data_IF_529234623998
#
_entry.id   IF_529234623998
#
_cell.length_a   1.000
_cell.length_b   1.000
_cell.length_c   1.000
_cell.angle_alpha   90.00
_cell.angle_beta   90.00
_cell.angle_gamma   90.00
#
_symmetry.space_group_name_H-M   'P 1'
#
loop_
_entity.id
_entity.type
_entity.pdbx_description
1 polymer ?
#
# COMPACT_ATOMS: atom_id res chain seq x y z
N UNK A 1 10.79 8.53 16.43
CA UNK A 1 11.79 7.24 16.20
C UNK A 1 12.13 6.03 16.85
N UNK A 2 11.05 6.18 18.04
CA UNK A 2 11.18 4.69 18.89
C UNK A 2 11.08 3.47 18.55
N UNK A 3 10.72 3.16 17.75
CA UNK A 3 10.49 1.90 16.76
C UNK A 3 11.90 2.17 15.88
N UNK A 4 11.96 2.61 15.41
CA UNK A 4 13.38 2.82 14.25
C UNK A 4 15.07 2.77 15.32
N UNK A 5 14.74 3.60 16.15
CA UNK A 5 15.96 3.42 17.48
C UNK A 5 15.95 2.30 18.10
N UNK A 6 14.45 1.34 18.29
CA UNK A 6 14.89 -0.15 18.29
C UNK A 6 15.25 -0.86 17.94
N UNK A 7 14.88 -0.74 16.56
CA UNK A 7 15.54 -1.92 15.70
C UNK A 7 16.82 -1.31 15.02
N UNK A 8 17.02 -0.20 15.18
CA UNK A 8 18.71 -0.21 14.65
C UNK A 8 19.72 -0.33 15.87
N UNK A 9 19.23 -0.85 17.29
CA UNK A 9 20.18 -1.71 18.41
C UNK A 9 20.53 -2.46 18.33
N UNK A 10 20.90 -3.34 16.74
CA UNK A 10 21.25 -4.58 16.57
C UNK A 10 20.13 -5.83 17.19
N UNK A 11 18.97 -4.92 17.04
CA UNK A 11 17.88 -6.46 17.09
C UNK A 11 17.65 -7.18 16.02
N UNK A 12 18.17 -6.21 14.60
CA UNK A 12 17.56 -7.34 13.64
C UNK A 12 18.86 -8.09 13.52
N UNK A 13 20.27 -7.77 13.98
CA UNK A 13 21.72 -8.51 13.57
C UNK A 13 21.65 -9.96 14.17
N UNK A 14 20.99 -9.48 15.48
CA UNK A 14 21.38 -10.65 17.20
C UNK A 14 20.33 -11.92 16.05
N UNK A 15 18.93 -11.36 15.44
CA UNK A 15 18.38 -12.48 15.29
C UNK A 15 18.66 -13.04 13.94
N UNK A 16 19.20 -12.52 13.11
CA UNK A 16 19.45 -12.54 11.58
C UNK A 16 18.24 -12.80 10.68
N UNK A 17 17.26 -11.94 11.25
CA UNK A 17 16.15 -11.86 9.62
C UNK A 17 16.47 -11.25 8.64
N UNK A 18 16.00 -11.89 7.72
CA UNK A 18 16.20 -11.07 6.13
C UNK A 18 15.16 -10.02 5.84
N UNK A 19 14.02 -9.71 6.63
CA UNK A 19 12.75 -8.84 6.42
C UNK A 19 12.11 -9.21 8.11
N UNK A 20 11.48 -7.59 8.02
CA UNK A 20 10.72 -7.23 9.22
C UNK A 20 9.73 -6.52 8.68
N UNK A 21 8.28 -7.36 8.69
CA UNK A 21 7.02 -6.47 8.55
C UNK A 21 6.04 -5.93 9.42
N UNK A 22 6.03 -4.88 9.37
CA UNK A 22 5.14 -4.01 10.03
C UNK A 22 3.74 -4.01 10.12
N UNK A 23 2.89 -4.35 10.36
CA UNK A 23 1.36 -3.97 10.22
C UNK A 23 1.03 -2.97 10.95
N UNK A 24 0.39 -2.36 9.82
CA UNK A 24 -0.23 -0.85 10.45
C UNK A 24 -1.77 -0.86 10.06
N UNK A 25 -2.48 -0.21 11.33
CA UNK A 25 -3.68 -0.09 11.32
C UNK A 25 -3.87 1.12 10.31
N UNK A 26 -5.44 1.25 9.47
CA UNK A 26 -5.72 1.70 8.09
C UNK A 26 -5.65 3.45 8.39
N UNK A 27 -5.48 3.96 9.77
CA UNK A 27 -5.66 4.96 9.97
C UNK A 27 -4.31 5.50 10.26
N UNK A 28 -4.03 6.98 9.79
CA UNK A 28 -2.77 7.83 9.91
C UNK A 28 -2.52 8.01 11.48
N UNK A 29 -2.34 7.05 12.32
CA UNK A 29 -2.50 7.72 13.82
C UNK A 29 -0.76 7.36 14.31
N UNK A 30 -0.48 7.99 15.25
CA UNK A 30 1.10 7.61 16.09
C UNK A 30 1.76 6.39 15.79
N UNK A 31 0.90 5.68 15.50
CA UNK A 31 1.88 3.84 15.62
C UNK A 31 2.49 4.35 14.14
N UNK A 32 1.19 4.27 13.20
CA UNK A 32 1.61 4.57 11.63
C UNK A 32 2.80 5.00 11.63
N UNK A 33 2.93 6.11 11.70
CA UNK A 33 3.51 7.40 11.83
C UNK A 33 5.29 6.85 11.95
N UNK A 34 5.04 6.27 13.28
CA UNK A 34 5.97 5.55 14.13
C UNK A 34 7.02 4.42 13.48
N UNK A 35 5.78 3.83 12.95
CA UNK A 35 6.22 2.60 11.77
C UNK A 35 6.78 2.85 10.58
N UNK A 36 6.56 3.63 9.97
CA UNK A 36 6.98 4.46 8.49
C UNK A 36 7.80 5.43 8.86
N UNK A 37 8.16 5.80 9.95
CA UNK A 37 9.42 6.52 10.04
C UNK A 37 10.25 4.74 10.55
N UNK A 38 10.19 4.29 10.42
CA UNK A 38 11.46 3.01 10.92
C UNK A 38 11.94 2.23 9.89
N UNK A 39 11.48 2.01 8.63
CA UNK A 39 10.73 1.53 7.68
C UNK A 39 11.37 2.29 6.37
N UNK A 40 12.13 1.80 5.41
CA UNK A 40 12.63 2.11 4.04
C UNK A 40 11.12 1.90 3.12
N UNK A 41 10.64 0.84 3.10
CA UNK A 41 9.61 0.29 2.24
C UNK A 41 8.41 0.13 2.38
N UNK A 42 7.51 0.56 1.81
CA UNK A 42 5.73 0.60 1.72
C UNK A 42 5.46 -0.27 1.34
N UNK A 43 4.88 -1.63 1.29
CA UNK A 43 3.94 -2.57 0.66
C UNK A 43 2.56 -2.21 0.47
N UNK A 44 1.60 -1.69 -0.44
CA UNK A 44 0.29 -1.24 -0.42
C UNK A 44 -0.13 -2.47 -0.84
N UNK A 45 -1.45 -3.23 0.08
CA UNK A 45 -2.44 -3.99 -0.58
C UNK A 45 -3.80 -2.97 -1.00
N UNK A 46 -4.15 -3.34 -1.77
CA UNK A 46 -5.54 -2.74 -2.71
C UNK A 46 -6.33 -3.98 -3.00
N UNK A 47 -7.48 -3.90 -2.41
CA UNK A 47 -8.68 -4.49 -2.77
C UNK A 47 -9.52 -4.09 -3.99
N UNK A 48 -9.32 -5.14 -4.93
CA UNK A 48 -10.87 -5.04 -6.36
C UNK A 48 -11.65 -4.63 -6.14
N UNK A 49 -12.28 -3.30 -5.29
CA UNK A 49 -13.47 -3.12 -4.90
C UNK A 49 -13.65 -1.81 -5.58
N UNK A 50 -15.28 -0.97 -5.74
CA UNK A 50 -15.33 0.04 -5.67
C UNK A 50 -14.75 1.33 -5.40
N UNK A 51 -14.09 1.22 -4.06
CA UNK A 51 -13.34 2.40 -3.46
C UNK A 51 -12.20 1.87 -2.99
N UNK A 52 -11.49 1.19 -3.72
CA UNK A 52 -9.97 1.35 -4.13
C UNK A 52 -9.29 2.31 -4.02
N UNK A 53 -9.42 3.42 -4.95
CA UNK A 53 -8.64 3.78 -5.01
C UNK A 53 -8.56 5.21 -4.47
N UNK A 54 -10.03 5.74 -3.93
CA UNK A 54 -10.34 6.85 -2.97
C UNK A 54 -9.85 6.63 -1.89
N UNK A 55 -9.48 6.05 -1.25
CA UNK A 55 -8.68 5.70 -0.13
C UNK A 55 -7.00 5.51 -0.43
N UNK A 56 -6.35 4.90 -1.75
CA UNK A 56 -4.82 5.34 -2.12
C UNK A 56 -4.39 6.78 -2.09
N UNK A 57 -5.08 8.12 -2.57
CA UNK A 57 -4.60 9.08 -2.93
C UNK A 57 -4.26 9.47 -1.46
N UNK A 58 -5.34 9.77 -0.61
CA UNK A 58 -5.53 9.97 0.99
C UNK A 58 -3.41 9.38 1.68
N UNK A 59 -3.90 7.75 1.45
CA UNK A 59 -2.59 7.17 2.19
C UNK A 59 -1.13 7.83 1.28
N UNK A 60 -1.24 7.95 -0.14
CA UNK A 60 0.04 8.08 -0.89
C UNK A 60 0.39 9.99 -0.32
N UNK A 61 -0.28 10.91 0.02
CA UNK A 61 -0.15 12.12 0.22
C UNK A 61 0.42 12.22 1.95
N UNK A 62 0.32 11.20 2.58
CA UNK A 62 0.74 11.12 4.24
C UNK A 62 1.88 10.23 3.51
N UNK A 63 2.18 9.34 3.07
CA UNK A 63 3.61 8.69 2.66
C UNK A 63 4.52 9.78 2.14
N UNK A 64 4.10 10.72 1.60
CA UNK A 64 4.75 11.95 0.48
C UNK A 64 5.21 12.98 1.89
N UNK A 65 4.68 13.16 3.12
CA UNK A 65 4.16 14.14 3.94
C UNK A 65 6.03 13.48 4.83
N UNK A 66 5.25 12.16 5.19
CA UNK A 66 6.54 11.23 6.37
C UNK A 66 7.77 11.32 5.65
N UNK A 67 7.55 11.30 4.25
CA UNK A 67 9.25 11.39 3.19
C UNK A 67 9.86 12.63 3.11
N UNK A 68 9.10 13.57 3.31
CA UNK A 68 9.94 14.94 3.36
C UNK A 68 9.90 15.27 4.74
N UNK A 69 9.67 15.16 5.81
CA UNK A 69 10.01 15.26 6.96
C UNK A 69 10.38 14.57 8.13
N UNK A 70 10.34 13.56 8.10
CA UNK A 70 10.79 12.52 8.62
C UNK A 70 11.38 11.12 8.37
N UNK A 71 11.26 10.67 6.85
CA UNK A 71 11.64 9.48 6.91
C UNK A 71 12.38 9.68 5.42
N UNK A 72 13.43 10.29 4.54
CA UNK A 72 13.56 10.76 3.30
C UNK A 72 14.08 9.17 2.26
N UNK A 73 14.22 8.77 3.24
CA UNK A 73 14.36 6.95 2.50
C UNK A 73 13.43 6.31 1.87
N UNK A 74 11.67 6.84 2.96
CA UNK A 74 10.63 6.00 2.24
C UNK A 74 10.19 5.81 1.20
N UNK A 75 9.79 4.79 0.53
CA UNK A 75 9.66 4.67 -0.67
C UNK A 75 8.54 3.21 -0.84
N UNK A 76 7.70 3.41 -1.95
CA UNK A 76 6.54 2.44 -2.04
C UNK A 76 7.16 1.54 -2.82
N UNK A 77 7.80 -0.02 -2.35
CA UNK A 77 8.45 -1.19 -2.94
C UNK A 77 7.21 -1.76 -3.71
N UNK A 78 6.08 -1.78 -3.40
CA UNK A 78 4.88 -2.80 -4.20
C UNK A 78 3.16 -2.51 -3.73
N UNK A 79 2.98 -2.40 -4.91
CA UNK A 79 1.01 -2.61 -4.54
C UNK A 79 0.69 -3.83 -4.81
N UNK A 80 -0.05 -4.66 -3.84
CA UNK A 80 -0.60 -6.23 -4.21
C UNK A 80 -2.13 -5.96 -4.24
N UNK A 81 -2.43 -6.41 -5.85
CA UNK A 81 -4.15 -6.36 -5.89
C UNK A 81 -5.03 -7.78 -4.70
N UNK A 82 -5.10 -7.55 -4.25
CA UNK A 82 -6.55 -8.94 -3.23
C UNK A 82 -8.12 -8.61 -3.35
N UNK A 83 -7.74 -9.93 -3.07
CA UNK A 83 -9.96 -9.60 -3.02
C UNK A 83 -10.17 -9.67 -4.32
N UNK A 84 -9.58 -10.67 -5.40
CA UNK A 84 -9.13 -10.19 -6.87
C UNK A 84 -10.89 -11.37 -7.43
N UNK A 85 -11.91 -11.15 -7.96
CA UNK A 85 -12.72 -12.18 -8.46
C UNK A 85 -12.76 -11.70 -9.96
N UNK A 86 -11.65 -12.99 -10.96
CA UNK A 86 -12.06 -12.98 -12.21
C UNK A 86 -13.47 -13.20 -12.78
N UNK A 87 -14.67 -13.74 -12.18
CA UNK A 87 -15.82 -13.39 -12.39
C UNK A 87 -16.59 -11.61 -12.56
N UNK A 88 -15.63 -10.68 -12.47
CA UNK A 88 -16.32 -9.49 -12.25
C UNK A 88 -15.86 -8.69 -13.01
N UNK A 89 -16.21 -8.09 -13.74
CA UNK A 89 -15.65 -7.10 -14.62
C UNK A 89 -15.16 -5.51 -13.49
N UNK A 90 -15.70 -5.21 -12.63
CA UNK A 90 -15.35 -4.34 -11.79
C UNK A 90 -13.47 -4.84 -11.18
N UNK A 91 -13.44 -5.76 -10.80
CA UNK A 91 -12.12 -6.38 -10.43
C UNK A 91 -11.14 -6.52 -11.27
N UNK A 92 -11.49 -6.80 -12.70
CA UNK A 92 -10.64 -6.70 -13.93
C UNK A 92 -9.99 -5.05 -14.17
N UNK A 93 -11.27 -4.32 -14.38
CA UNK A 93 -11.62 -2.92 -14.29
C UNK A 93 -10.72 -1.80 -13.05
N UNK A 94 -10.57 -2.12 -12.05
CA UNK A 94 -10.10 -1.63 -10.78
C UNK A 94 -8.58 -2.70 -11.38
N UNK A 95 -8.57 -3.56 -11.80
CA UNK A 95 -6.81 -4.07 -11.80
C UNK A 95 -6.32 -3.38 -12.60
N UNK A 96 -6.89 -3.14 -13.84
CA UNK A 96 -6.42 -2.28 -14.71
C UNK A 96 -5.77 -1.22 -14.26
N UNK A 97 -6.80 -0.09 -14.08
CA UNK A 97 -6.45 1.39 -13.80
C UNK A 97 -5.64 1.27 -12.86
N UNK A 98 -5.76 0.35 -11.50
CA UNK A 98 -4.58 0.73 -10.92
C UNK A 98 -2.72 0.68 -11.03
N UNK A 99 -3.14 -0.89 -12.30
CA UNK A 99 -1.95 -1.20 -12.82
C UNK A 99 -1.63 0.39 -14.27
N UNK A 100 -2.66 1.08 -14.69
CA UNK A 100 -2.57 1.74 -15.39
C UNK A 100 -1.75 3.43 -14.78
N UNK A 101 -2.36 3.20 -13.73
CA UNK A 101 -1.70 4.83 -12.82
C UNK A 101 -0.14 4.08 -11.70
N UNK A 102 -0.13 3.36 -11.60
CA UNK A 102 1.04 3.04 -10.91
C UNK A 102 1.88 1.92 -11.38
N UNK A 103 1.84 1.37 -12.28
CA UNK A 103 2.57 1.03 -13.53
C UNK A 103 3.56 -0.49 -12.54
N UNK A 104 4.90 -0.10 -13.27
CA UNK A 104 5.99 -1.52 -12.39
C UNK A 104 5.79 -1.71 -10.94
N UNK A 105 5.40 -1.02 -10.15
CA UNK A 105 5.29 -0.62 -8.81
C UNK A 105 3.81 -2.16 -8.43
N UNK A 106 3.38 -2.42 -9.03
CA UNK A 106 2.38 -3.45 -9.03
C UNK A 106 2.67 -4.51 -8.88
N UNK A 107 2.46 -5.47 -8.35
CA UNK A 107 2.91 -6.73 -8.28
C UNK A 107 1.75 -7.20 -9.42
N UNK A 108 2.68 -8.45 -10.45
CA UNK A 108 2.09 -8.94 -11.30
C UNK A 108 0.71 -10.02 -10.61
N UNK A 109 1.26 -10.49 -9.71
CA UNK A 109 0.59 -11.67 -9.21
C UNK A 109 -0.77 -10.70 -8.37
N UNK A 110 -1.80 -11.00 -8.43
CA UNK A 110 -3.06 -11.14 -7.43
C UNK A 110 -3.74 -11.97 -6.88
N UNK A 111 -4.07 -11.63 -5.06
CA UNK A 111 -4.90 -12.50 -4.44
C UNK A 111 -6.10 -12.59 -4.52
N UNK A 112 -6.43 -14.04 -4.91
CA UNK A 112 -7.94 -14.11 -5.17
C UNK A 112 -8.66 -13.51 -4.18
N UNK A 113 -10.05 -13.69 -4.23
CA UNK A 113 -10.88 -13.36 -3.16
C UNK A 113 -10.92 -15.27 -2.71
N UNK A 114 -10.99 -15.72 -1.66
CA UNK A 114 -11.17 -17.31 -1.47
C UNK A 114 -11.60 -17.44 0.32
N UNK A 115 -12.46 -18.17 0.45
CA UNK A 115 -13.04 -18.46 1.56
C UNK A 115 -11.50 -19.04 2.56
N UNK A 116 -10.95 -19.73 2.03
CA UNK A 116 -9.71 -19.87 2.86
C UNK A 116 -8.70 -19.35 3.59
N UNK A 117 -8.30 -18.37 2.56
CA UNK A 117 -7.84 -16.91 3.19
C UNK A 117 -8.90 -16.46 4.28
N UNK A 118 -9.60 -16.65 4.14
CA UNK A 118 -10.75 -15.70 5.72
C UNK A 118 -11.04 -16.74 6.33
N UNK A 119 -11.10 -18.24 6.30
CA UNK A 119 -11.27 -19.05 7.36
C UNK A 119 -9.85 -19.23 8.23
N UNK A 120 -8.76 -19.45 7.72
CA UNK A 120 -7.49 -19.95 8.03
C UNK A 120 -6.86 -19.06 9.32
N UNK A 121 -7.07 -17.63 9.49
CA UNK A 121 -7.22 -16.64 11.02
C UNK A 121 -7.87 -17.58 12.37
N UNK A 122 -9.12 -18.00 11.66
CA UNK A 122 -9.76 -18.34 12.82
C UNK A 122 -9.62 -19.77 13.55
N UNK A 123 -8.37 -20.22 13.08
CA UNK A 123 -7.74 -21.28 13.55
C UNK A 123 -6.20 -21.43 13.81
N UNK A 124 -5.88 -19.95 13.85
CA UNK A 124 -4.44 -19.35 14.24
C UNK A 124 -3.62 -19.99 13.34
N UNK A 125 -3.80 -20.21 11.53
CA UNK A 125 -2.81 -20.28 10.97
C UNK A 125 -2.87 -19.40 9.59
N UNK A 126 -2.19 -19.28 8.90
CA UNK A 126 -1.76 -18.99 7.60
C UNK A 126 -2.78 -19.47 6.62
N UNK A 127 -3.10 -19.26 5.49
CA UNK A 127 -3.60 -19.88 4.45
C UNK A 127 -2.30 -21.37 4.29
N UNK A 128 -1.49 -20.95 4.27
CA UNK A 128 -0.16 -21.88 3.69
C UNK A 128 0.31 -23.20 4.52
N UNK A 129 -0.77 -22.64 5.84
CA UNK A 129 -0.25 -24.03 6.78
C UNK A 129 -2.00 -24.75 6.73
N UNK A 130 -3.04 -23.86 6.72
CA UNK A 130 -4.36 -24.19 6.59
C UNK A 130 -5.21 -25.18 5.48
N UNK A 131 -3.97 -24.68 4.38
CA UNK A 131 -4.81 -25.06 2.97
C UNK A 131 -3.53 -24.86 1.86
N UNK A 132 -2.63 -25.47 1.86
CA UNK A 132 -1.24 -24.94 1.25
C UNK A 132 -1.36 -25.47 -0.43
N UNK A 133 -2.62 -26.13 -0.55
CA UNK A 133 -3.16 -26.18 -2.49
C UNK A 133 -4.05 -25.18 -2.68
N UNK A 134 -4.63 -24.28 -1.84
CA UNK A 134 -6.09 -23.89 -2.11
C UNK A 134 -5.15 -22.77 -3.09
N UNK A 135 -5.82 -22.10 -4.10
CA UNK A 135 -5.42 -21.20 -5.36
C UNK A 135 -4.95 -19.35 -4.01
N UNK A 136 -5.60 -19.51 -2.64
CA UNK A 136 -5.00 -18.38 -1.92
C UNK A 136 -3.56 -18.59 -1.53
N UNK A 137 -3.15 -19.75 -1.01
CA UNK A 137 -2.03 -20.09 -0.46
C UNK A 137 -0.55 -19.68 -1.99
N UNK A 138 -1.61 -20.79 -2.91
CA UNK A 138 -0.53 -20.39 -4.30
C UNK A 138 -0.40 -18.72 -4.49
N UNK A 139 -1.46 -18.27 -4.44
CA UNK A 139 -1.30 -16.99 -4.59
C UNK A 139 -0.51 -16.03 -3.99
N UNK A 140 -0.13 -16.16 -2.45
CA UNK A 140 0.91 -15.44 -1.94
C UNK A 140 1.71 -16.32 -2.04
N UNK A 141 2.61 -17.16 -2.48
CA UNK A 141 3.75 -17.63 -2.49
C UNK A 141 4.55 -17.21 -3.50
N UNK A 142 3.10 -17.06 -4.90
CA UNK A 142 3.95 -16.58 -6.18
C UNK A 142 4.21 -14.88 -5.86
N UNK A 143 2.84 -14.07 -4.88
CA UNK A 143 3.55 -12.88 -4.98
C UNK A 143 4.75 -12.60 -3.71
N UNK A 144 5.16 -13.65 -2.85
CA UNK A 144 5.97 -13.17 -1.78
C UNK A 144 7.21 -13.70 -2.91
N UNK A 145 7.43 -14.25 -3.40
CA UNK A 145 8.26 -14.82 -4.44
C UNK A 145 8.54 -13.90 -5.36
N UNK A 146 7.72 -13.15 -5.84
CA UNK A 146 7.75 -11.73 -6.78
C UNK A 146 8.45 -10.43 -6.28
N UNK A 147 8.23 -10.58 -4.81
CA UNK A 147 8.72 -9.15 -3.96
C UNK A 147 9.82 -9.74 -3.50
N UNK A 148 10.23 -11.06 -3.49
CA UNK A 148 11.65 -11.52 -2.88
C UNK A 148 12.49 -10.93 -4.13
N UNK A 149 12.27 -10.90 -5.36
CA UNK A 149 12.65 -11.12 -6.55
C UNK A 149 13.29 -9.54 -6.75
N UNK A 150 12.16 -8.50 -6.31
CA UNK A 150 12.40 -7.11 -6.60
C UNK A 150 13.27 -6.28 -5.52
N UNK A 151 13.96 -7.35 -4.72
CA UNK A 151 14.52 -6.74 -3.36
C UNK A 151 15.64 -5.55 -3.78
N UNK A 152 15.94 -5.38 -5.06
CA UNK A 152 16.64 -4.39 -5.41
C UNK A 152 16.33 -3.21 -6.41
N UNK A 153 15.21 -3.54 -6.25
CA UNK A 153 13.93 -2.02 -7.11
C UNK A 153 14.02 -1.01 -6.27
N UNK A 154 15.27 0.09 -6.83
CA UNK A 154 15.28 1.21 -6.99
C UNK A 154 14.53 1.93 -7.78
N UNK A 155 13.52 2.92 -7.24
CA UNK A 155 12.60 3.64 -8.25
C UNK A 155 13.02 4.82 -9.01
N UNK A 156 13.13 4.29 -10.25
CA UNK A 156 13.83 5.15 -11.33
C UNK A 156 13.87 6.72 -11.23
N UNK A 157 14.41 7.38 -11.65
CA UNK A 157 14.22 9.18 -11.45
C UNK A 157 12.68 9.61 -12.43
N UNK A 158 12.25 8.57 -13.19
CA UNK A 158 11.01 9.10 -13.89
C UNK A 158 9.85 9.03 -13.22
N UNK A 159 9.75 7.80 -11.86
CA UNK A 159 8.41 8.10 -11.20
C UNK A 159 8.76 9.11 -10.27
N UNK A 160 7.97 9.84 -9.60
CA UNK A 160 7.96 10.42 -8.61
C UNK A 160 8.88 10.44 -7.02
N UNK A 161 8.96 11.43 -6.62
CA UNK A 161 9.69 11.00 -4.78
C UNK A 161 9.10 9.97 -4.66
N UNK A 162 8.02 9.27 -4.66
CA UNK A 162 7.61 7.99 -4.19
C UNK A 162 7.29 7.08 -4.71
N UNK A 163 8.15 6.82 -6.04
CA UNK A 163 7.79 5.53 -7.07
C UNK A 163 6.41 5.55 -8.00
N UNK A 164 5.42 6.77 -7.82
CA UNK A 164 4.28 7.05 -8.85
C UNK A 164 4.65 8.22 -9.47
N UNK A 165 4.14 8.36 -10.31
CA UNK A 165 4.48 9.25 -11.38
C UNK A 165 3.55 10.24 -10.99
N UNK A 166 4.74 11.87 -11.34
CA UNK A 166 3.86 12.97 -10.77
C UNK A 166 2.54 13.44 -11.46
N UNK A 167 2.48 12.96 -12.59
CA UNK A 167 0.88 12.95 -12.93
C UNK A 167 -0.39 12.54 -12.22
N UNK A 168 -0.07 11.43 -11.31
CA UNK A 168 -0.54 10.54 -10.64
C UNK A 168 -1.19 11.52 -9.38
N UNK A 169 -0.28 12.18 -8.98
CA UNK A 169 0.24 13.42 -8.05
C UNK A 169 -1.00 14.19 -8.02
N UNK A 170 -0.98 14.61 -9.30
CA UNK A 170 -1.56 16.21 -9.74
C UNK A 170 -3.44 15.66 -9.52
N UNK A 171 -3.34 14.73 -10.34
CA UNK A 171 -5.05 14.38 -10.00
C UNK A 171 -5.29 14.10 -8.81
N UNK A 172 -4.56 13.22 -8.04
CA UNK A 172 -5.10 13.03 -6.41
C UNK A 172 -5.57 14.32 -5.40
N UNK A 173 -4.48 15.27 -5.93
CA UNK A 173 -4.30 16.35 -5.37
C UNK A 173 -5.58 17.36 -5.85
N UNK A 174 -5.89 17.53 -7.24
CA UNK A 174 -6.96 18.27 -7.70
C UNK A 174 -8.54 18.17 -6.99
N UNK A 175 -8.65 17.17 -6.45
CA UNK A 175 -9.70 16.99 -6.21
C UNK A 175 -10.72 17.65 -4.91
N UNK A 176 -9.92 18.81 -3.90
CA UNK A 176 -10.60 19.64 -3.21
C UNK A 176 -10.56 21.43 -3.12
N UNK A 177 -10.71 21.12 -4.70
CA UNK A 177 -11.26 22.43 -4.77
C UNK A 177 -12.58 22.85 -4.08
N UNK A 178 -12.85 23.14 -3.03
CA UNK A 178 -13.87 23.44 -2.37
C UNK A 178 -13.85 24.95 -2.92
N UNK A 179 -15.16 25.31 -3.47
CA UNK A 179 -15.58 26.48 -3.79
C UNK A 179 -16.19 27.30 -2.89
N UNK A 180 -15.74 27.66 -1.68
CA UNK A 180 -16.41 28.88 -0.82
C UNK A 180 -17.32 29.87 -1.74
N UNK A 181 -18.45 29.56 -1.10
CA UNK A 181 -19.48 30.30 -2.11
C UNK A 181 -19.74 31.35 -0.98
N UNK A 182 -18.64 32.75 -1.05
CA UNK A 182 -19.13 33.43 -0.55
C UNK A 182 -20.66 34.55 -1.19
N UNK A 183 -21.80 33.70 -0.75
CA UNK A 183 -22.70 34.79 -0.16
C UNK A 183 -22.44 36.10 -0.07
N UNK A 184 -22.99 37.37 -0.93
CA UNK A 184 -23.08 38.73 -0.51
C UNK A 184 -23.99 38.78 0.23
N UNK A 185 -24.37 39.51 1.52
CA UNK A 185 -25.25 40.00 1.86
C UNK A 185 -25.41 41.33 1.25
N UNK A 186 -26.76 41.70 0.77
CA UNK A 186 -26.82 42.73 -0.04
C UNK A 186 -27.74 43.29 1.06
N UNK A 187 -27.57 44.54 1.75
CA UNK A 187 -28.53 45.19 2.41
C UNK A 187 -29.29 45.92 1.66
N UNK A 188 -30.30 46.39 2.01
CA UNK A 188 -31.31 46.76 0.78
C UNK A 188 -33.08 46.98 1.81
N UNK A 189 -32.73 48.73 2.75
CA UNK A 189 -33.61 49.05 3.46
C UNK A 189 -34.37 48.78 4.14
#
# INVERSE_FOLDING_TARGET
YRLHDALRRGFLDEFGFDYVFIDCPPSLGLLTINAMTAVDEVLIPIQCEYYALEGVGQLLGNIGMIREHLNHNLHISAILLTMYDARTKLAAEVAAEVRDQFGQVVLNNVIPRSVKVSEAPGYGQTVIEYDPGSRGALAYFDAARELATRGDYQPHETTGPIGVSPAVYAELDGGTDGTDGTDGADEGM
#
